data_IF_426838623174
#
_entry.id   IF_426838623174
#
_cell.length_a   1.000
_cell.length_b   1.000
_cell.length_c   1.000
_cell.angle_alpha   90.00
_cell.angle_beta   90.00
_cell.angle_gamma   90.00
#
_symmetry.space_group_name_H-M   'P 1'
#
loop_
_entity.id
_entity.type
_entity.pdbx_description
1 polymer ?
#
# COMPACT_ATOMS: atom_id res chain seq x y z
N UNK A 1 -16.65 -46.15 -60.90
CA UNK A 1 -15.74 -46.05 -60.33
C UNK A 1 -14.82 -47.23 -59.37
N UNK A 2 -13.56 -47.58 -60.03
CA UNK A 2 -12.20 -47.12 -59.88
C UNK A 2 -11.85 -48.16 -58.62
N UNK A 3 -11.32 -49.14 -59.08
CA UNK A 3 -10.52 -49.96 -58.00
C UNK A 3 -9.41 -49.85 -57.30
N UNK A 4 -9.39 -49.97 -56.17
CA UNK A 4 -7.62 -48.99 -55.39
C UNK A 4 -7.03 -49.99 -55.24
N UNK A 5 -6.50 -51.48 -55.82
CA UNK A 5 -6.16 -52.13 -55.85
C UNK A 5 -4.29 -52.68 -56.34
N UNK A 6 -4.21 -51.54 -57.54
CA UNK A 6 -3.32 -51.57 -57.72
C UNK A 6 -1.90 -50.59 -57.78
N UNK A 7 -2.25 -49.10 -56.86
CA UNK A 7 -1.61 -48.30 -56.56
C UNK A 7 -0.81 -48.74 -55.10
N UNK A 8 -1.38 -49.29 -54.03
CA UNK A 8 -0.65 -49.89 -53.27
C UNK A 8 0.66 -50.56 -53.28
N UNK A 9 0.10 -51.68 -54.53
CA UNK A 9 0.97 -52.92 -54.96
C UNK A 9 2.20 -52.69 -55.58
N UNK A 10 2.49 -51.47 -56.58
CA UNK A 10 3.48 -50.23 -56.91
C UNK A 10 4.06 -49.64 -55.70
N UNK A 11 3.11 -48.42 -54.47
CA UNK A 11 4.07 -48.08 -53.39
C UNK A 11 5.17 -49.30 -52.05
N UNK A 12 4.34 -50.13 -52.56
CA UNK A 12 5.14 -51.23 -51.80
C UNK A 12 6.65 -51.62 -52.35
N UNK A 13 6.42 -52.28 -53.56
CA UNK A 13 7.69 -52.22 -54.08
C UNK A 13 8.93 -51.77 -54.17
N UNK A 14 8.61 -49.73 -54.52
CA UNK A 14 9.23 -48.79 -54.62
C UNK A 14 9.99 -48.57 -53.20
N UNK A 15 9.13 -48.77 -52.06
CA UNK A 15 9.51 -48.40 -50.67
C UNK A 15 10.89 -49.50 -50.48
N UNK A 16 10.51 -50.89 -50.75
CA UNK A 16 11.70 -52.27 -50.52
C UNK A 16 12.66 -51.94 -51.69
N UNK A 17 12.79 -51.34 -52.42
CA UNK A 17 13.39 -50.93 -53.77
C UNK A 17 14.51 -49.60 -53.17
N UNK A 18 13.82 -48.78 -52.61
CA UNK A 18 14.23 -47.60 -52.02
C UNK A 18 15.53 -47.66 -51.19
N UNK A 19 14.94 -48.59 -50.01
CA UNK A 19 15.64 -48.89 -49.09
C UNK A 19 16.41 -50.30 -48.43
N UNK A 20 16.72 -51.31 -49.21
CA UNK A 20 17.78 -52.43 -48.77
C UNK A 20 19.20 -51.90 -47.74
N UNK A 21 19.38 -50.41 -48.47
CA UNK A 21 20.48 -50.33 -48.06
C UNK A 21 20.77 -49.83 -46.80
N UNK A 22 19.87 -49.59 -45.87
CA UNK A 22 19.77 -48.65 -44.79
C UNK A 22 19.56 -49.60 -43.63
N UNK A 23 19.15 -50.70 -43.59
CA UNK A 23 19.23 -51.41 -42.46
C UNK A 23 20.75 -52.38 -42.30
N UNK A 24 21.63 -52.22 -43.73
CA UNK A 24 22.63 -53.26 -43.49
C UNK A 24 23.92 -51.82 -43.02
N UNK A 25 24.06 -50.21 -42.93
CA UNK A 25 24.31 -49.79 -42.73
C UNK A 25 24.34 -49.25 -40.86
N UNK A 26 23.43 -49.52 -40.59
CA UNK A 26 22.90 -49.87 -38.65
C UNK A 26 23.51 -50.47 -37.94
N UNK A 27 24.09 -51.51 -38.38
CA UNK A 27 25.09 -52.79 -38.09
C UNK A 27 26.55 -53.23 -37.51
N UNK A 28 26.86 -51.75 -37.48
CA UNK A 28 28.41 -52.07 -36.85
C UNK A 28 29.05 -51.28 -36.65
N UNK A 29 28.22 -49.83 -35.88
CA UNK A 29 28.85 -49.09 -35.27
C UNK A 29 29.49 -49.62 -34.26
N UNK A 30 30.75 -49.81 -34.29
CA UNK A 30 31.35 -50.71 -33.15
C UNK A 30 31.39 -49.89 -32.08
N UNK A 31 30.90 -50.76 -31.59
CA UNK A 31 30.60 -50.09 -29.35
C UNK A 31 32.18 -49.85 -29.40
N UNK A 32 31.78 -48.60 -28.76
CA UNK A 32 33.10 -48.05 -28.11
C UNK A 32 33.65 -48.65 -27.32
N UNK A 33 34.79 -49.13 -27.35
CA UNK A 33 35.59 -50.05 -26.54
C UNK A 33 35.64 -49.57 -25.00
N UNK A 34 34.88 -50.15 -24.33
CA UNK A 34 34.84 -50.22 -22.92
C UNK A 34 35.99 -50.05 -22.19
N UNK A 35 37.48 -48.99 -21.97
CA UNK A 35 38.59 -49.81 -21.34
C UNK A 35 38.48 -48.72 -19.58
N UNK A 36 38.29 -50.02 -18.52
CA UNK A 36 38.42 -49.65 -17.04
C UNK A 36 40.00 -48.89 -16.99
N UNK A 37 40.57 -47.70 -17.06
CA UNK A 37 41.37 -47.39 -16.88
C UNK A 37 42.39 -47.14 -15.46
N UNK A 38 41.28 -47.09 -14.46
CA UNK A 38 41.67 -46.67 -12.97
C UNK A 38 40.58 -47.62 -11.82
N UNK A 39 40.86 -48.34 -11.10
CA UNK A 39 39.95 -48.52 -10.05
C UNK A 39 40.50 -47.60 -8.84
N UNK A 40 39.96 -46.36 -8.59
CA UNK A 40 40.14 -45.65 -7.99
C UNK A 40 39.62 -46.84 -6.35
N UNK A 41 40.49 -46.21 -5.33
CA UNK A 41 40.40 -46.87 -4.23
C UNK A 41 39.22 -46.35 -3.16
N UNK A 42 38.59 -47.71 -2.48
CA UNK A 42 37.21 -46.90 -1.76
C UNK A 42 37.22 -45.50 -0.68
N UNK A 43 36.50 -45.15 -1.90
CA UNK A 43 36.09 -43.63 -0.53
C UNK A 43 35.26 -43.73 0.51
N UNK A 44 35.75 -42.70 1.39
CA UNK A 44 35.25 -42.40 3.08
C UNK A 44 33.51 -43.75 3.01
N UNK A 45 32.78 -43.53 2.50
CA UNK A 45 31.11 -44.85 2.44
C UNK A 45 31.75 -46.00 1.66
N UNK A 46 32.93 -46.17 1.30
CA UNK A 46 33.09 -47.95 1.05
C UNK A 46 32.95 -47.57 -0.33
N UNK A 47 32.40 -47.42 -1.64
CA UNK A 47 31.77 -47.41 -2.67
C UNK A 47 33.38 -47.27 -3.24
N UNK A 48 33.65 -47.95 -4.03
CA UNK A 48 35.19 -48.36 -5.36
C UNK A 48 34.65 -47.57 -6.35
N UNK A 49 34.92 -46.47 -6.94
CA UNK A 49 34.27 -45.65 -8.02
C UNK A 49 35.63 -46.42 -9.17
N UNK A 50 35.14 -46.32 -10.68
CA UNK A 50 35.98 -46.68 -11.41
C UNK A 50 35.99 -45.61 -13.00
N UNK A 51 36.78 -45.41 -12.99
CA UNK A 51 36.75 -44.38 -14.10
C UNK A 51 37.05 -45.68 -15.19
N UNK A 52 36.16 -45.05 -16.37
CA UNK A 52 35.97 -45.61 -17.54
C UNK A 52 35.96 -44.93 -18.93
N UNK A 53 36.93 -45.30 -19.53
CA UNK A 53 37.07 -44.39 -21.13
C UNK A 53 36.37 -45.06 -22.11
N UNK A 54 35.63 -44.57 -22.60
CA UNK A 54 34.20 -44.70 -23.41
C UNK A 54 34.92 -44.10 -25.28
N UNK A 55 35.98 -44.34 -25.47
CA UNK A 55 35.81 -43.53 -27.28
C UNK A 55 37.43 -42.62 -26.43
N UNK A 56 36.86 -41.44 -26.63
CA UNK A 56 38.24 -40.30 -26.40
C UNK A 56 37.62 -39.21 -25.20
N UNK A 57 36.40 -39.90 -24.82
CA UNK A 57 36.56 -39.38 -23.41
C UNK A 57 36.07 -40.40 -21.96
N UNK A 58 36.59 -39.72 -20.65
CA UNK A 58 36.57 -40.48 -19.88
C UNK A 58 35.57 -40.23 -19.00
N UNK A 59 34.55 -41.50 -18.24
CA UNK A 59 33.70 -41.15 -17.89
C UNK A 59 33.80 -42.22 -16.29
N UNK A 60 33.07 -41.26 -14.86
CA UNK A 60 33.53 -42.08 -13.71
C UNK A 60 32.56 -42.69 -13.80
N UNK A 61 32.60 -44.33 -12.99
CA UNK A 61 30.78 -44.93 -13.03
C UNK A 61 30.89 -44.89 -11.56
N UNK A 62 29.47 -44.32 -11.64
CA UNK A 62 29.24 -43.93 -10.26
C UNK A 62 28.01 -45.15 -9.96
N UNK A 63 27.74 -45.54 -8.66
CA UNK A 63 27.26 -46.38 -7.79
C UNK A 63 25.90 -45.93 -8.56
N UNK A 64 24.98 -47.35 -8.39
CA UNK A 64 23.11 -46.25 -9.09
C UNK A 64 22.92 -46.19 -7.52
N UNK A 65 22.98 -45.95 -6.11
CA UNK A 65 22.36 -45.73 -4.94
C UNK A 65 23.50 -44.19 -4.61
N UNK A 66 24.73 -43.69 -5.61
CA UNK A 66 24.99 -42.49 -5.58
C UNK A 66 23.96 -41.70 -6.64
N UNK A 67 24.02 -42.02 -7.57
CA UNK A 67 23.11 -41.46 -8.66
C UNK A 67 21.95 -41.37 -8.08
N UNK A 68 20.99 -42.08 -7.29
CA UNK A 68 19.78 -41.85 -6.52
C UNK A 68 19.68 -40.62 -5.70
N UNK A 69 21.05 -40.52 -4.88
CA UNK A 69 21.31 -40.14 -3.96
C UNK A 69 21.52 -38.16 -4.73
N UNK A 70 22.25 -38.48 -5.63
CA UNK A 70 22.32 -37.12 -6.43
C UNK A 70 21.18 -36.67 -6.57
N UNK A 71 20.43 -37.78 -7.59
CA UNK A 71 19.17 -37.21 -8.06
C UNK A 71 18.35 -36.47 -6.98
N UNK A 72 18.03 -37.02 -5.98
CA UNK A 72 16.88 -36.85 -4.51
C UNK A 72 17.71 -35.50 -4.16
N UNK A 73 19.17 -34.98 -3.73
CA UNK A 73 19.26 -33.96 -3.46
C UNK A 73 18.88 -32.61 -4.56
N UNK A 74 18.89 -32.87 -5.85
CA UNK A 74 18.93 -32.27 -6.77
C UNK A 74 17.44 -31.84 -6.67
N UNK A 75 16.93 -32.76 -6.51
CA UNK A 75 15.05 -32.38 -6.01
C UNK A 75 14.82 -31.29 -5.15
N UNK A 76 15.76 -32.17 -4.31
CA UNK A 76 15.34 -31.15 -2.24
C UNK A 76 16.04 -29.59 -2.89
N UNK A 77 16.96 -29.90 -3.49
CA UNK A 77 17.81 -28.30 -3.93
C UNK A 77 16.57 -27.62 -4.65
N UNK A 78 15.84 -28.08 -5.62
CA UNK A 78 14.75 -27.19 -6.51
C UNK A 78 13.64 -27.23 -5.52
N UNK A 79 13.21 -28.15 -4.92
CA UNK A 79 12.13 -27.84 -3.80
C UNK A 79 12.32 -26.58 -2.83
N UNK A 80 13.57 -26.66 -2.34
CA UNK A 80 13.50 -25.61 -1.32
C UNK A 80 13.97 -24.17 -2.03
N UNK A 81 14.58 -24.21 -2.92
CA UNK A 81 14.50 -22.96 -3.89
C UNK A 81 13.05 -22.42 -4.32
N UNK A 82 12.31 -23.01 -4.69
CA UNK A 82 10.86 -22.53 -4.63
C UNK A 82 10.07 -22.55 -3.35
N UNK A 83 10.47 -23.48 -2.40
CA UNK A 83 10.19 -22.41 -1.00
C UNK A 83 10.43 -21.22 -0.91
N UNK A 84 12.02 -21.05 -0.88
CA UNK A 84 12.31 -19.87 -0.75
C UNK A 84 11.56 -18.56 -1.45
N UNK A 85 11.75 -18.42 -3.09
CA UNK A 85 10.95 -18.26 -4.05
C UNK A 85 9.34 -17.79 -3.61
N UNK A 86 8.69 -18.46 -3.19
CA UNK A 86 7.16 -18.49 -2.48
C UNK A 86 7.22 -17.27 -0.99
N UNK A 87 8.85 -17.81 0.10
CA UNK A 87 8.40 -17.06 1.11
C UNK A 87 9.14 -15.45 0.90
N UNK A 88 9.80 -15.41 -0.35
CA UNK A 88 10.27 -14.19 -0.50
C UNK A 88 9.27 -13.08 -1.43
N UNK A 89 8.32 -13.57 -2.32
CA UNK A 89 7.38 -13.15 -2.61
C UNK A 89 6.02 -12.88 -1.62
N UNK A 90 5.91 -14.04 -0.31
CA UNK A 90 5.26 -13.77 0.46
C UNK A 90 5.59 -12.50 1.58
N UNK A 91 6.93 -12.59 2.20
CA UNK A 91 7.28 -11.13 2.90
C UNK A 91 7.17 -9.94 2.00
N UNK A 92 7.52 -9.95 0.18
CA UNK A 92 7.00 -8.60 -0.38
C UNK A 92 5.50 -7.97 -0.13
N UNK A 93 4.81 -9.33 -0.37
CA UNK A 93 3.00 -8.74 0.14
C UNK A 93 2.82 -8.01 1.17
N UNK A 94 3.27 -8.92 2.45
CA UNK A 94 3.48 -8.18 3.31
C UNK A 94 4.35 -6.86 3.86
N UNK A 95 5.27 -6.41 3.34
CA UNK A 95 5.94 -5.30 3.21
C UNK A 95 4.75 -4.12 2.50
N UNK A 96 4.55 -4.76 1.37
CA UNK A 96 3.61 -3.77 0.77
C UNK A 96 2.00 -3.15 1.41
N UNK A 97 1.84 -4.29 2.32
CA UNK A 97 0.25 -4.37 3.07
C UNK A 97 0.70 -3.60 4.13
N UNK A 98 1.84 -3.79 4.90
CA UNK A 98 2.15 -2.43 5.67
C UNK A 98 2.51 -0.87 5.32
N UNK A 99 3.09 -1.18 4.26
CA UNK A 99 3.11 0.60 3.82
C UNK A 99 1.55 1.12 3.59
N UNK A 100 0.60 -0.18 3.14
CA UNK A 100 -0.43 0.65 3.37
C UNK A 100 -1.19 0.92 4.16
N UNK A 101 -1.29 0.38 5.82
CA UNK A 101 -1.43 0.17 6.52
C UNK A 101 -0.87 1.71 7.83
N UNK A 102 0.50 2.07 6.81
CA UNK A 102 1.36 3.29 7.58
C UNK A 102 0.59 4.59 7.37
N UNK A 103 -0.05 4.38 5.62
CA UNK A 103 -0.47 5.63 4.97
C UNK A 103 -1.84 5.41 5.34
N UNK A 104 -2.45 4.59 5.61
CA UNK A 104 -4.32 5.06 6.02
C UNK A 104 -4.03 5.30 7.51
N UNK A 105 -2.96 5.16 8.65
CA UNK A 105 -2.80 5.41 10.20
C UNK A 105 -2.78 6.91 10.10
N UNK A 106 -1.88 7.31 8.91
CA UNK A 106 -1.29 8.46 9.32
C UNK A 106 -2.36 9.93 8.12
N UNK A 107 -3.21 8.69 7.59
CA UNK A 107 -4.47 9.94 7.04
C UNK A 107 -5.36 9.69 8.06
N UNK A 108 -5.93 9.00 9.13
CA UNK A 108 -6.31 8.90 10.04
C UNK A 108 -6.45 9.91 10.78
N UNK A 109 -4.69 10.01 11.09
CA UNK A 109 -4.46 11.46 12.48
C UNK A 109 -4.66 12.74 11.58
N UNK A 110 -3.98 12.64 10.46
CA UNK A 110 -4.54 13.93 9.83
C UNK A 110 -5.61 14.28 9.75
N UNK A 111 -6.82 13.63 9.82
CA UNK A 111 -8.02 13.81 9.68
C UNK A 111 -8.62 13.95 10.88
N UNK A 112 -8.34 13.45 12.24
CA UNK A 112 -8.35 13.69 13.77
C UNK A 112 -8.00 15.43 13.53
N UNK A 113 -6.96 15.42 13.15
CA UNK A 113 -5.91 16.73 13.33
C UNK A 113 -7.09 18.46 12.68
N UNK A 114 -7.71 17.58 11.61
CA UNK A 114 -8.59 18.31 10.99
C UNK A 114 -9.98 18.64 11.57
N UNK A 115 -10.61 17.55 12.18
CA UNK A 115 -11.71 17.65 12.83
C UNK A 115 -11.43 18.72 14.30
N UNK A 116 -10.12 18.49 14.78
CA UNK A 116 -10.13 19.29 16.26
C UNK A 116 -9.96 20.80 15.80
N UNK A 117 -9.26 20.68 14.68
CA UNK A 117 -9.48 22.06 14.06
C UNK A 117 -10.60 22.76 14.16
N UNK A 118 -11.71 22.15 13.22
CA UNK A 118 -12.70 22.42 13.00
C UNK A 118 -13.94 22.94 14.01
N UNK A 119 -13.78 21.63 15.08
CA UNK A 119 -14.30 21.64 16.31
C UNK A 119 -13.66 22.76 17.59
N UNK A 120 -12.60 23.50 17.28
CA UNK A 120 -11.83 24.63 17.77
C UNK A 120 -12.52 25.69 16.84
N UNK A 121 -13.21 25.95 15.91
CA UNK A 121 -13.30 27.16 15.47
C UNK A 121 -14.86 27.36 15.50
N UNK A 122 -15.67 26.14 15.75
CA UNK A 122 -17.04 26.14 15.96
C UNK A 122 -17.15 26.59 17.69
N UNK A 123 -16.48 25.95 18.06
CA UNK A 123 -16.51 26.31 19.28
C UNK A 123 -15.50 27.91 19.76
N UNK A 124 -14.94 28.30 19.13
CA UNK A 124 -14.58 29.91 19.19
C UNK A 124 -16.10 30.50 18.52
N UNK A 125 -16.13 30.07 17.14
CA UNK A 125 -17.67 30.75 16.85
C UNK A 125 -19.27 31.01 18.00
N UNK A 126 -18.81 29.83 18.39
CA UNK A 126 -20.11 29.81 19.45
C UNK A 126 -19.76 31.31 20.52
N UNK A 127 -18.19 30.64 21.48
CA UNK A 127 -17.93 32.11 22.11
C UNK A 127 -18.25 33.42 21.39
N UNK A 128 -18.13 34.24 20.19
CA UNK A 128 -18.47 35.41 19.38
C UNK A 128 -19.81 35.45 19.39
N UNK A 129 -20.61 34.90 19.55
CA UNK A 129 -21.87 34.36 19.15
C UNK A 129 -23.02 34.75 20.52
N UNK A 130 -21.79 34.36 21.75
CA UNK A 130 -22.57 34.75 23.01
C UNK A 130 -22.51 36.04 22.86
N UNK A 131 -20.88 36.33 23.14
CA UNK A 131 -20.59 37.78 23.25
C UNK A 131 -21.56 38.98 22.71
N UNK A 132 -22.47 38.26 21.07
CA UNK A 132 -22.98 39.52 20.68
C UNK A 132 -24.41 39.11 21.52
N UNK A 133 -25.04 37.89 21.76
CA UNK A 133 -26.17 37.69 22.71
C UNK A 133 -26.14 38.25 23.56
N UNK A 134 -25.28 38.77 24.90
CA UNK A 134 -25.44 39.13 25.51
C UNK A 134 -25.72 40.94 25.50
N UNK A 135 -26.92 41.02 25.58
CA UNK A 135 -27.38 43.08 25.43
C UNK A 135 -26.53 43.58 27.08
N UNK A 136 -26.12 44.29 26.70
CA UNK A 136 -25.15 45.46 27.55
C UNK A 136 -26.76 46.40 27.66
N UNK A 137 -27.61 46.25 28.60
CA UNK A 137 -28.57 47.21 29.11
C UNK A 137 -27.85 47.89 30.41
N UNK A 138 -27.83 49.21 29.73
CA UNK A 138 -26.82 49.94 30.88
C UNK A 138 -27.15 50.91 31.65
N UNK A 139 -28.07 51.39 32.75
CA UNK A 139 -28.88 52.26 32.90
C UNK A 139 -27.24 53.23 33.92
N UNK A 140 -27.78 54.38 33.54
CA UNK A 140 -27.25 55.70 34.17
C UNK A 140 -28.25 56.76 34.95
N UNK A 141 -27.83 57.29 35.93
CA UNK A 141 -28.20 58.03 36.49
C UNK A 141 -27.86 59.20 37.00
N UNK A 142 -28.20 60.60 36.60
CA UNK A 142 -27.46 62.15 37.03
C UNK A 142 -27.95 63.16 37.83
N UNK A 143 -27.24 63.74 37.99
CA UNK A 143 -28.27 64.64 39.13
C UNK A 143 -27.58 66.56 38.52
N UNK A 144 -28.02 66.84 38.21
CA UNK A 144 -27.13 68.22 37.78
C UNK A 144 -27.80 69.77 37.12
N UNK A 145 -27.62 70.81 37.17
CA UNK A 145 -28.27 71.81 37.54
C UNK A 145 -28.28 72.58 36.12
N UNK A 146 -29.06 72.78 35.30
CA UNK A 146 -29.45 73.65 34.18
C UNK A 146 -29.37 74.76 34.56
N UNK A 147 -28.89 75.86 33.28
CA UNK A 147 -28.25 76.75 33.43
C UNK A 147 -29.74 77.65 33.95
N UNK A 148 -29.33 79.26 34.53
CA UNK A 148 -30.59 79.96 35.10
C UNK A 148 -31.29 80.19 35.86
N UNK A 149 -31.72 78.56 36.19
CA UNK A 149 -32.45 78.18 37.48
C UNK A 149 -31.72 77.48 38.15
N UNK A 150 -31.65 78.00 39.43
CA UNK A 150 -30.92 76.57 40.75
C UNK A 150 -31.54 75.41 41.04
N UNK A 151 -32.53 75.55 39.95
CA UNK A 151 -33.52 74.16 40.28
C UNK A 151 -32.83 72.97 39.49
N UNK A 152 -32.97 71.37 40.63
CA UNK A 152 -31.60 70.72 40.13
C UNK A 152 -32.96 69.82 39.51
N UNK A 153 -31.95 69.10 38.02
CA UNK A 153 -32.52 68.42 36.88
C UNK A 153 -32.05 66.76 37.12
N UNK A 154 -32.79 65.96 37.64
CA UNK A 154 -32.83 64.25 37.26
C UNK A 154 -32.86 64.00 35.92
N UNK A 155 -31.34 63.42 35.42
CA UNK A 155 -31.38 62.81 34.06
C UNK A 155 -31.06 61.20 34.77
N UNK A 156 -31.75 60.78 34.09
CA UNK A 156 -32.39 59.09 33.96
C UNK A 156 -32.02 58.61 32.44
N UNK A 157 -30.66 57.54 32.21
CA UNK A 157 -30.26 56.67 31.23
C UNK A 157 -30.66 55.37 30.98
N UNK A 158 -31.11 54.91 29.91
CA UNK A 158 -30.95 53.77 29.76
C UNK A 158 -30.42 53.49 28.14
N UNK A 159 -29.43 52.67 28.42
CA UNK A 159 -28.71 52.18 27.52
C UNK A 159 -28.94 50.89 26.75
N UNK A 160 -29.28 50.54 25.65
CA UNK A 160 -29.11 49.38 24.93
C UNK A 160 -28.02 49.22 23.65
N UNK A 161 -27.28 48.48 23.89
CA UNK A 161 -25.98 48.84 22.83
C UNK A 161 -25.13 49.72 22.41
N UNK A 162 -25.55 50.42 20.95
CA UNK A 162 -25.30 51.64 21.05
C UNK A 162 -26.09 52.69 20.67
N UNK A 163 -26.77 52.24 21.09
CA UNK A 163 -28.48 53.18 21.52
C UNK A 163 -28.48 53.51 22.86
N UNK A 164 -28.53 54.96 23.29
CA UNK A 164 -28.71 55.68 24.75
C UNK A 164 -30.38 56.34 24.55
N UNK A 165 -31.18 55.97 25.37
CA UNK A 165 -32.26 57.18 25.58
C UNK A 165 -32.10 58.19 27.13
N UNK A 166 -32.07 59.22 27.20
CA UNK A 166 -32.10 59.71 28.48
C UNK A 166 -32.83 60.74 28.36
N UNK A 167 -34.20 60.66 29.71
CA UNK A 167 -34.89 61.30 29.96
C UNK A 167 -34.13 62.51 30.78
N UNK A 168 -34.68 63.76 31.14
CA UNK A 168 -34.70 64.31 32.25
C UNK A 168 -35.52 65.23 32.59
N UNK A 169 -35.91 65.64 33.99
CA UNK A 169 -36.93 65.88 34.42
C UNK A 169 -36.72 66.82 35.66
N UNK A 170 -37.01 67.85 35.17
CA UNK A 170 -36.43 69.42 36.33
C UNK A 170 -38.08 69.70 36.36
N UNK A 171 -38.42 70.94 37.13
CA UNK A 171 -39.61 71.12 37.97
C UNK A 171 -40.65 71.63 37.20
N UNK A 172 -40.09 72.77 35.82
CA UNK A 172 -41.23 73.06 34.69
C UNK A 172 -40.83 72.65 33.59
N UNK A 173 -39.62 71.95 33.13
CA UNK A 173 -39.28 71.18 31.64
C UNK A 173 -39.07 69.63 32.08
N UNK A 174 -39.60 68.90 31.05
CA UNK A 174 -39.23 67.12 31.25
C UNK A 174 -38.70 67.59 29.54
N UNK A 175 -37.42 66.33 28.92
CA UNK A 175 -37.51 65.76 27.56
C UNK A 175 -36.96 64.62 27.44
N UNK A 176 -36.91 64.36 26.32
CA UNK A 176 -36.17 62.66 26.33
C UNK A 176 -35.36 63.36 24.84
N UNK A 177 -33.79 62.62 25.34
CA UNK A 177 -32.81 62.71 24.63
C UNK A 177 -32.48 61.51 24.01
N UNK A 178 -32.28 61.28 22.95
CA UNK A 178 -31.90 59.90 22.14
C UNK A 178 -30.44 60.03 21.46
N UNK A 179 -29.46 59.48 22.06
CA UNK A 179 -28.29 59.24 21.93
C UNK A 179 -27.54 58.18 20.86
N UNK A 180 -26.41 58.17 19.98
CA UNK A 180 -26.22 57.12 19.10
C UNK A 180 -24.47 56.88 19.75
N UNK A 181 -23.71 56.12 20.30
CA UNK A 181 -22.33 56.27 20.72
C UNK A 181 -21.61 55.49 19.54
N UNK A 182 -20.96 56.28 19.06
CA UNK A 182 -20.24 55.56 17.93
C UNK A 182 -18.75 55.50 18.61
N UNK A 183 -18.32 54.39 18.05
CA UNK A 183 -17.02 54.62 18.57
C UNK A 183 -15.98 55.51 17.16
N UNK A 184 -15.15 56.41 18.00
CA UNK A 184 -14.88 57.21 17.34
C UNK A 184 -13.17 56.69 17.32
N UNK A 185 -13.26 56.18 16.56
CA UNK A 185 -11.72 55.39 16.42
C UNK A 185 -11.73 53.56 15.70
#
# INVERSE_FOLDING_TARGET
MMRPKKYILCMAVIFLLFFPSAYWALAQDKLPECKVLEKKGPDKDGDVGYVVQIGDQTFVAVSETRQKNILKMKVDLITAQRELVIKDEQLADYNKLQAQYDITVKRQKEYIQELESMLKGYKSLLGDYKKLKTPSLTAEVGVGVTGSDSDPAVLMGLGFRKFRVYGFFQKENAGVMVGLVLPIF
#
